data_IF_725134094883
#
_entry.id   IF_725134094883
#
_cell.length_a   1.000
_cell.length_b   1.000
_cell.length_c   1.000
_cell.angle_alpha   90.00
_cell.angle_beta   90.00
_cell.angle_gamma   90.00
#
_symmetry.space_group_name_H-M   'P 1'
#
loop_
_entity.id
_entity.type
_entity.pdbx_description
1 polymer ?
#
# COMPACT_ATOMS: atom_id res chain seq x y z
N UNK A 1 61.50 83.62 14.10
CA UNK A 1 61.99 82.86 12.56
C UNK A 1 62.07 83.85 11.60
N UNK A 2 62.63 83.68 10.67
CA UNK A 2 62.94 84.70 9.46
C UNK A 2 61.47 84.79 8.50
N UNK A 3 60.90 85.84 8.57
CA UNK A 3 59.75 85.78 7.55
C UNK A 3 59.76 85.30 5.96
N UNK A 4 61.05 85.34 5.68
CA UNK A 4 61.25 84.43 4.48
C UNK A 4 60.87 83.05 4.74
N UNK A 5 61.70 82.27 5.67
CA UNK A 5 61.30 81.23 6.20
C UNK A 5 59.86 80.65 6.22
N UNK A 6 59.09 81.42 7.01
CA UNK A 6 57.88 81.45 7.09
C UNK A 6 56.77 81.13 6.35
N UNK A 7 56.91 81.95 4.71
CA UNK A 7 56.40 82.32 3.62
C UNK A 7 56.76 81.26 2.63
N UNK A 8 57.70 80.54 2.76
CA UNK A 8 58.68 79.60 2.34
C UNK A 8 57.68 78.52 2.28
N UNK A 9 57.34 78.05 3.99
CA UNK A 9 56.62 77.16 4.70
C UNK A 9 55.17 77.07 4.29
N UNK A 10 54.81 78.31 4.49
CA UNK A 10 53.36 78.28 3.99
C UNK A 10 53.19 78.28 2.62
N UNK A 11 53.84 78.49 2.02
CA UNK A 11 54.08 78.28 -0.12
C UNK A 11 54.16 76.48 -0.05
N UNK A 12 55.01 76.15 0.93
CA UNK A 12 54.88 74.31 0.70
C UNK A 12 53.69 73.71 0.96
N UNK A 13 53.09 74.58 2.11
CA UNK A 13 51.94 74.02 3.06
C UNK A 13 50.95 73.64 2.32
N UNK A 14 50.50 75.05 1.28
CA UNK A 14 49.65 75.00 0.11
C UNK A 14 49.40 74.49 -0.86
N UNK A 15 50.80 73.93 -1.30
CA UNK A 15 51.39 73.04 -2.58
C UNK A 15 51.16 71.64 -2.49
N UNK A 16 51.25 71.08 -0.85
CA UNK A 16 51.10 70.36 -0.38
C UNK A 16 49.45 69.87 -0.30
N UNK A 17 49.24 70.58 0.48
CA UNK A 17 47.52 69.97 0.08
C UNK A 17 46.43 70.51 -0.99
N UNK A 18 46.89 71.35 -2.03
CA UNK A 18 46.59 71.02 -3.41
C UNK A 18 46.78 70.02 -3.78
N UNK A 19 48.26 69.40 -3.82
CA UNK A 19 47.92 67.67 -4.52
C UNK A 19 47.96 66.92 -3.68
N UNK A 20 47.45 66.98 -2.20
CA UNK A 20 47.11 65.87 -1.69
C UNK A 20 45.30 66.30 -2.10
N UNK A 21 44.72 66.90 -2.78
CA UNK A 21 43.33 66.98 -2.89
C UNK A 21 43.08 66.22 -4.05
N UNK A 22 44.42 67.09 -4.73
CA UNK A 22 43.80 66.64 -6.50
C UNK A 22 44.12 65.09 -6.58
N UNK A 23 45.32 64.46 -6.14
CA UNK A 23 45.58 62.83 -5.72
C UNK A 23 44.25 62.42 -5.16
N UNK A 24 43.59 62.85 -4.28
CA UNK A 24 42.35 62.35 -3.60
C UNK A 24 40.99 62.33 -4.88
N UNK A 25 40.78 63.55 -5.73
CA UNK A 25 40.16 63.65 -6.37
C UNK A 25 40.13 62.59 -7.72
N UNK A 26 41.66 62.32 -7.98
CA UNK A 26 41.88 61.33 -9.13
C UNK A 26 41.35 59.88 -8.80
N UNK A 27 41.47 59.81 -7.30
CA UNK A 27 40.90 58.34 -6.61
C UNK A 27 40.01 58.27 -6.54
N UNK A 28 39.23 59.33 -6.20
CA UNK A 28 37.73 58.80 -5.92
C UNK A 28 36.78 58.74 -6.64
N UNK A 29 37.11 58.95 -7.75
CA UNK A 29 36.23 58.45 -8.91
C UNK A 29 36.74 57.40 -9.61
N UNK A 30 37.58 56.40 -9.30
CA UNK A 30 37.87 55.46 -9.74
C UNK A 30 37.18 54.07 -8.69
N UNK A 31 35.56 53.87 -8.78
CA UNK A 31 34.99 52.90 -8.02
C UNK A 31 35.81 51.84 -8.85
N UNK A 32 36.40 51.42 -7.98
CA UNK A 32 37.33 49.92 -8.56
C UNK A 32 35.60 49.35 -9.01
N UNK A 33 35.69 48.36 -10.15
CA UNK A 33 35.09 47.40 -11.28
C UNK A 33 34.35 46.91 -10.00
N UNK A 34 32.91 46.96 -9.47
CA UNK A 34 32.35 46.06 -9.06
C UNK A 34 32.18 45.14 -10.19
N UNK A 35 33.17 43.93 -9.78
CA UNK A 35 32.81 42.56 -10.55
C UNK A 35 31.54 42.12 -9.71
N UNK A 36 30.43 42.27 -9.98
CA UNK A 36 28.85 41.39 -9.85
C UNK A 36 29.53 40.12 -9.84
N UNK A 37 29.85 39.34 -9.23
CA UNK A 37 30.38 38.08 -9.24
C UNK A 37 28.79 37.31 -9.82
N UNK A 38 28.59 36.89 -10.94
CA UNK A 38 27.77 36.78 -11.80
C UNK A 38 27.91 35.41 -11.30
N UNK A 39 26.63 34.89 -10.47
CA UNK A 39 26.71 33.47 -10.16
C UNK A 39 27.09 32.29 -11.11
N UNK A 40 28.34 31.66 -11.16
CA UNK A 40 29.11 30.53 -11.93
C UNK A 40 27.66 30.08 -12.56
N UNK A 41 27.26 30.53 -13.32
CA UNK A 41 26.14 29.88 -14.72
C UNK A 41 26.91 28.53 -14.81
N UNK A 42 26.41 27.25 -14.40
CA UNK A 42 26.79 25.78 -14.26
C UNK A 42 26.93 25.28 -15.95
N UNK A 43 28.08 25.67 -16.40
CA UNK A 43 28.27 25.00 -17.80
C UNK A 43 28.80 23.74 -17.18
N UNK A 44 27.95 22.88 -18.43
CA UNK A 44 28.23 21.47 -18.38
C UNK A 44 27.13 20.94 -18.89
N UNK A 45 27.08 19.68 -19.16
CA UNK A 45 26.18 18.33 -19.52
C UNK A 45 24.56 18.63 -18.50
N UNK A 46 23.55 18.33 -18.99
CA UNK A 46 22.48 18.02 -18.34
C UNK A 46 22.31 17.05 -17.54
N UNK A 47 22.06 16.76 -16.64
CA UNK A 47 22.07 15.51 -15.59
C UNK A 47 20.40 15.53 -15.20
N UNK A 48 20.03 14.40 -15.06
CA UNK A 48 18.67 13.82 -14.60
C UNK A 48 18.64 14.55 -12.96
N UNK A 49 17.91 14.80 -12.64
CA UNK A 49 17.26 15.07 -11.38
C UNK A 49 15.97 14.64 -11.33
N UNK A 50 15.41 14.73 -9.54
CA UNK A 50 13.86 14.39 -9.86
C UNK A 50 13.57 16.29 -9.13
N UNK A 51 12.44 16.03 -9.81
CA UNK A 51 11.60 17.53 -9.37
C UNK A 51 10.41 17.86 -8.44
N UNK A 52 10.87 16.55 -7.89
CA UNK A 52 10.39 16.35 -6.45
C UNK A 52 10.09 15.43 -5.44
N UNK A 53 10.60 15.42 -4.14
CA UNK A 53 10.68 13.57 -3.44
C UNK A 53 10.16 12.34 -3.90
N UNK A 54 11.15 11.36 -4.33
CA UNK A 54 10.88 10.44 -4.54
C UNK A 54 11.07 9.35 -3.82
N UNK A 55 9.84 8.70 -2.69
CA UNK A 55 10.03 7.84 -1.29
C UNK A 55 10.61 6.37 -2.37
N UNK A 56 11.01 5.37 -1.50
CA UNK A 56 11.67 4.09 -1.61
C UNK A 56 10.33 3.40 -1.86
N UNK A 57 10.34 2.94 -3.01
CA UNK A 57 9.16 2.31 -4.38
C UNK A 57 7.94 3.24 -4.95
N UNK A 58 8.32 3.92 -4.94
CA UNK A 58 7.74 5.36 -6.00
C UNK A 58 8.11 4.78 -7.43
N UNK A 59 7.00 4.89 -8.08
CA UNK A 59 7.40 4.27 -9.86
C UNK A 59 7.42 6.07 -10.53
N UNK A 60 8.97 5.53 -11.54
CA UNK A 60 9.22 7.08 -12.03
C UNK A 60 7.95 7.30 -12.87
N UNK A 61 7.69 8.36 -12.98
CA UNK A 61 7.01 8.99 -14.37
C UNK A 61 7.41 10.04 -14.91
N UNK A 62 7.03 10.66 -15.89
CA UNK A 62 7.73 11.29 -16.87
C UNK A 62 7.56 13.00 -16.32
N UNK A 63 6.17 13.16 -15.39
CA UNK A 63 6.52 14.68 -14.68
C UNK A 63 7.99 14.62 -13.29
N UNK A 64 7.87 13.46 -12.62
CA UNK A 64 8.88 13.18 -11.36
C UNK A 64 10.31 13.63 -11.77
N UNK A 65 10.82 13.49 -12.78
CA UNK A 65 12.53 13.48 -13.35
C UNK A 65 12.12 14.58 -14.50
N UNK A 66 13.71 15.52 -14.37
CA UNK A 66 13.89 16.74 -15.01
C UNK A 66 15.26 16.70 -15.81
N UNK A 67 15.86 17.42 -16.54
CA UNK A 67 17.37 17.38 -17.30
C UNK A 67 17.43 19.14 -16.31
N UNK A 68 18.32 18.84 -15.54
CA UNK A 68 18.78 20.25 -15.18
C UNK A 68 20.34 20.13 -15.30
N UNK A 69 20.86 22.05 -15.96
CA UNK A 69 22.08 21.75 -15.93
C UNK A 69 23.41 21.72 -14.66
N UNK A 70 24.11 20.82 -14.74
CA UNK A 70 24.92 20.32 -13.41
C UNK A 70 26.79 20.91 -13.96
N UNK A 71 27.28 21.37 -12.93
CA UNK A 71 28.99 21.72 -13.18
C UNK A 71 28.70 19.96 -13.47
N UNK A 72 30.24 20.87 -14.68
CA UNK A 72 30.97 19.46 -15.05
C UNK A 72 31.76 18.53 -14.38
N UNK A 73 32.29 19.24 -13.13
CA UNK A 73 33.42 18.84 -12.41
C UNK A 73 32.72 18.06 -11.25
N UNK A 74 31.20 18.04 -11.01
CA UNK A 74 30.25 17.21 -10.14
C UNK A 74 29.70 16.27 -10.68
N UNK A 75 30.13 15.57 -12.01
CA UNK A 75 29.06 14.83 -12.81
C UNK A 75 29.90 13.68 -12.79
N UNK A 76 28.90 12.66 -11.79
CA UNK A 76 29.44 11.47 -11.81
C UNK A 76 28.64 10.08 -13.00
N UNK A 77 29.85 9.08 -13.44
CA UNK A 77 29.37 8.19 -13.90
C UNK A 77 28.27 7.37 -13.68
N UNK A 78 27.61 7.47 -12.07
CA UNK A 78 26.50 6.98 -11.84
C UNK A 78 24.97 7.91 -12.43
N UNK A 79 25.42 9.03 -13.53
CA UNK A 79 24.28 9.96 -13.58
C UNK A 79 23.92 9.47 -14.84
N UNK A 80 22.34 9.79 -14.92
CA UNK A 80 21.79 9.94 -16.46
C UNK A 80 22.05 11.13 -16.93
N UNK A 81 22.52 11.07 -17.99
CA UNK A 81 23.12 12.59 -18.97
C UNK A 81 22.79 12.38 -19.90
N UNK A 82 21.92 13.72 -20.25
CA UNK A 82 21.10 14.34 -21.45
C UNK A 82 21.51 13.61 -22.84
N UNK A 83 21.10 12.88 -23.79
CA UNK A 83 21.87 12.59 -25.16
C UNK A 83 22.26 11.02 -25.02
N UNK A 84 22.66 10.56 -23.74
CA UNK A 84 23.25 9.28 -23.57
C UNK A 84 22.33 8.82 -22.96
N UNK A 85 21.36 8.90 -21.93
CA UNK A 85 20.06 8.32 -21.52
C UNK A 85 18.67 8.67 -22.15
N UNK A 86 18.18 7.30 -22.12
CA UNK A 86 16.81 7.32 -22.69
C UNK A 86 15.69 7.21 -21.22
N UNK A 87 15.13 8.52 -21.38
CA UNK A 87 14.19 8.64 -20.64
C UNK A 87 13.57 7.75 -20.44
N UNK A 88 12.64 7.48 -21.86
CA UNK A 88 11.65 6.35 -22.03
C UNK A 88 12.04 4.73 -20.92
N UNK A 89 13.11 4.60 -21.17
CA UNK A 89 13.67 3.53 -20.43
C UNK A 89 13.89 3.13 -18.93
N UNK A 90 13.48 4.87 -18.56
CA UNK A 90 13.90 5.00 -16.80
C UNK A 90 12.29 5.14 -16.13
N UNK A 91 11.02 5.44 -17.40
CA UNK A 91 9.97 5.39 -16.99
C UNK A 91 8.90 3.58 -16.62
N UNK A 92 8.43 3.91 -15.21
CA UNK A 92 8.19 2.64 -15.12
C UNK A 92 9.40 1.88 -14.17
N UNK A 93 10.12 2.27 -13.92
CA UNK A 93 11.60 1.63 -13.00
C UNK A 93 10.96 2.10 -11.68
N UNK A 94 11.38 1.66 -10.37
CA UNK A 94 10.75 2.03 -9.28
C UNK A 94 12.08 2.60 -8.36
N UNK A 95 11.87 3.12 -7.29
CA UNK A 95 12.76 4.38 -6.51
C UNK A 95 13.26 2.72 -5.57
N UNK A 96 14.64 3.14 -5.53
CA UNK A 96 15.11 1.27 -4.46
C UNK A 96 15.44 2.71 -3.12
N UNK A 97 16.24 3.56 -2.95
CA UNK A 97 16.73 4.65 -2.50
C UNK A 97 15.45 5.69 -2.20
N UNK A 98 15.60 6.49 -1.55
CA UNK A 98 14.65 7.92 -1.27
C UNK A 98 15.87 8.96 -2.08
N UNK A 99 15.14 9.39 -2.95
CA UNK A 99 15.70 10.86 -3.38
C UNK A 99 15.18 11.92 -3.48
N UNK A 100 15.49 12.67 -3.01
CA UNK A 100 14.77 14.49 -2.50
C UNK A 100 14.96 15.29 -3.81
N UNK A 101 13.90 16.22 -3.72
CA UNK A 101 14.03 17.29 -4.79
C UNK A 101 15.10 18.34 -5.26
N UNK A 102 15.69 18.15 -6.52
CA UNK A 102 17.01 18.43 -6.77
C UNK A 102 18.10 17.69 -6.60
N UNK A 103 17.76 16.52 -6.12
CA UNK A 103 18.95 15.74 -6.17
C UNK A 103 18.95 14.73 -7.55
N UNK A 104 20.19 14.18 -7.94
CA UNK A 104 20.23 13.66 -9.22
C UNK A 104 20.20 12.11 -8.72
N UNK A 105 19.27 12.28 -10.02
CA UNK A 105 18.97 10.14 -9.77
C UNK A 105 20.36 9.81 -10.74
N UNK A 106 20.43 8.47 -10.05
CA UNK A 106 21.71 7.87 -10.03
C UNK A 106 21.40 6.19 -10.77
N UNK A 107 21.96 5.80 -11.50
CA UNK A 107 21.91 4.33 -11.86
C UNK A 107 21.56 3.23 -10.45
N UNK A 108 22.09 3.58 -9.11
CA UNK A 108 21.93 2.79 -8.14
C UNK A 108 20.36 2.85 -7.86
N UNK A 109 20.04 3.83 -7.82
CA UNK A 109 18.39 4.92 -7.21
C UNK A 109 17.63 4.35 -7.78
N UNK A 110 17.54 3.58 -9.02
CA UNK A 110 16.58 3.15 -9.54
C UNK A 110 16.90 1.58 -9.88
N UNK A 111 15.50 0.98 -9.97
CA UNK A 111 15.46 -0.53 -10.56
C UNK A 111 14.57 -1.04 -11.18
N UNK A 112 15.06 -1.41 -12.64
CA UNK A 112 14.19 -2.07 -13.60
C UNK A 112 13.02 -3.23 -13.58
N UNK A 113 12.15 -2.88 -13.94
CA UNK A 113 11.88 -4.26 -14.30
C UNK A 113 12.69 -5.37 -14.84
N UNK A 114 12.46 -6.67 -14.00
CA UNK A 114 13.70 -7.82 -14.43
C UNK A 114 14.71 -7.98 -13.52
N UNK A 115 15.14 -6.70 -13.28
CA UNK A 115 16.36 -6.58 -12.20
C UNK A 115 15.78 -7.33 -10.68
N UNK A 116 16.85 -8.50 -10.22
CA UNK A 116 17.32 -8.07 -8.80
C UNK A 116 16.65 -7.84 -7.94
N UNK A 117 15.57 -7.76 -7.34
CA UNK A 117 15.14 -6.85 -6.46
C UNK A 117 14.12 -5.78 -6.62
N UNK A 118 13.37 -6.06 -7.92
CA UNK A 118 12.36 -4.79 -8.12
C UNK A 118 10.90 -5.00 -7.53
N UNK A 119 10.77 -6.46 -7.43
CA UNK A 119 9.23 -6.66 -6.53
C UNK A 119 9.72 -6.65 -4.90
N UNK A 120 11.00 -6.37 -4.28
CA UNK A 120 10.88 -5.81 -3.30
C UNK A 120 10.97 -4.06 -2.85
N UNK A 121 11.50 -4.01 -4.15
CA UNK A 121 11.01 -1.79 -4.24
C UNK A 121 9.86 -1.52 -4.48
N UNK A 122 9.24 -2.33 -4.90
CA UNK A 122 8.09 -2.40 -5.67
C UNK A 122 7.26 -2.39 -4.55
N UNK A 123 7.37 -2.59 -3.39
CA UNK A 123 6.07 -3.06 -2.25
C UNK A 123 6.31 -1.83 -1.27
N UNK A 124 5.38 -1.51 -0.66
CA UNK A 124 4.83 0.08 -0.50
C UNK A 124 5.36 -0.59 1.04
N UNK A 125 5.41 0.19 2.32
CA UNK A 125 6.67 0.05 3.46
C UNK A 125 5.41 -0.61 4.51
N UNK A 126 6.41 -1.82 5.20
CA UNK A 126 5.09 -2.93 5.57
C UNK A 126 4.53 -4.07 4.93
N UNK A 127 4.45 -3.92 3.57
CA UNK A 127 3.75 -4.86 3.28
C UNK A 127 4.96 -6.46 2.64
N UNK A 128 4.19 -6.91 1.88
CA UNK A 128 4.94 -8.51 1.30
C UNK A 128 4.25 -8.87 0.06
N UNK A 129 5.00 -9.24 -0.69
CA UNK A 129 4.89 -9.97 -1.75
C UNK A 129 4.70 -11.25 -1.52
N UNK A 130 3.14 -12.02 -1.59
CA UNK A 130 2.58 -13.90 -1.63
C UNK A 130 2.08 -13.98 -2.80
N UNK A 131 2.71 -14.82 -3.32
CA UNK A 131 1.96 -15.47 -4.83
C UNK A 131 0.95 -16.53 -4.69
N UNK A 132 0.04 -16.50 -5.58
CA UNK A 132 -0.84 -17.28 -5.38
C UNK A 132 -0.81 -18.20 -6.78
N UNK A 133 -1.23 -19.36 -6.50
CA UNK A 133 -1.27 -20.51 -7.40
C UNK A 133 -2.70 -20.03 -8.17
N UNK A 134 -3.12 -19.95 -9.51
CA UNK A 134 -4.38 -19.73 -10.49
C UNK A 134 -3.98 -20.34 -11.81
N UNK A 135 -5.37 -20.69 -12.09
CA UNK A 135 -5.62 -21.05 -13.74
C UNK A 135 -6.60 -19.98 -14.37
N UNK A 136 -6.90 -20.75 -15.43
CA UNK A 136 -7.33 -19.65 -16.82
C UNK A 136 -9.04 -19.31 -16.18
N UNK A 137 -9.66 -20.27 -15.43
CA UNK A 137 -10.82 -20.06 -14.64
C UNK A 137 -10.47 -19.27 -13.39
N UNK A 138 -9.29 -19.70 -12.40
CA UNK A 138 -9.60 -18.52 -10.84
C UNK A 138 -8.57 -17.51 -11.50
N UNK A 139 -8.09 -17.03 -12.47
CA UNK A 139 -7.26 -16.07 -12.70
C UNK A 139 -7.87 -14.69 -13.56
N UNK A 140 -9.08 -14.62 -13.63
CA UNK A 140 -10.11 -13.81 -14.54
C UNK A 140 -9.05 -13.66 -15.94
N UNK A 141 -9.10 -15.37 -17.20
CA UNK A 141 -8.32 -15.47 -18.03
C UNK A 141 -7.48 -14.72 -18.55
N UNK A 142 -6.44 -14.17 -17.55
CA UNK A 142 -5.52 -13.73 -17.98
C UNK A 142 -5.38 -11.95 -18.30
N UNK A 143 -6.58 -11.44 -17.53
CA UNK A 143 -6.99 -10.03 -18.12
C UNK A 143 -6.46 -9.15 -16.67
N UNK A 144 -5.78 -10.33 -15.77
CA UNK A 144 -4.97 -8.84 -14.30
C UNK A 144 -4.10 -8.85 -14.98
N UNK A 145 -3.91 -7.81 -15.05
CA UNK A 145 -2.22 -7.47 -15.46
C UNK A 145 -1.55 -6.69 -13.75
N UNK A 146 0.12 -6.11 -13.76
CA UNK A 146 0.58 -5.70 -12.83
C UNK A 146 0.00 -4.12 -12.99
N UNK A 147 -0.19 -3.72 -11.36
CA UNK A 147 -1.20 -3.17 -10.80
C UNK A 147 -2.32 -2.48 -10.48
N UNK A 148 -2.68 -3.81 -11.09
CA UNK A 148 -4.64 -4.16 -11.01
C UNK A 148 -4.37 -4.38 -9.55
N UNK A 149 -6.15 -4.08 -9.03
CA UNK A 149 -6.64 -4.62 -8.13
C UNK A 149 -8.02 -5.65 -7.83
N UNK A 150 -7.27 -6.69 -7.20
CA UNK A 150 -8.11 -7.69 -7.02
C UNK A 150 -8.91 -7.80 -6.02
N UNK A 151 -9.88 -9.05 -5.61
CA UNK A 151 -10.38 -9.30 -4.40
C UNK A 151 -9.86 -10.92 -4.28
N UNK A 152 -9.51 -11.29 -2.96
CA UNK A 152 -9.41 -13.27 -3.23
C UNK A 152 -10.69 -13.78 -2.78
N UNK A 153 -11.10 -14.88 -3.62
CA UNK A 153 -12.43 -15.36 -3.30
C UNK A 153 -11.79 -16.99 -2.73
N UNK A 154 -12.49 -17.65 -2.14
CA UNK A 154 -12.03 -19.06 -1.12
C UNK A 154 -13.75 -19.75 -1.24
N UNK A 155 -13.60 -20.84 -2.19
CA UNK A 155 -14.38 -21.76 -2.55
C UNK A 155 -13.53 -23.15 -1.90
N UNK A 156 -14.95 -23.60 -0.67
CA UNK A 156 -14.00 -24.59 0.26
C UNK A 156 -15.08 -25.57 0.33
N UNK A 157 -14.97 -26.67 0.93
CA UNK A 157 -16.52 -28.03 0.90
C UNK A 157 -16.08 -28.53 2.44
N UNK A 158 -16.88 -27.65 3.01
CA UNK A 158 -16.97 -28.48 4.35
C UNK A 158 -18.27 -30.04 4.87
N UNK A 159 -16.87 -30.92 5.29
CA UNK A 159 -17.53 -31.57 5.44
C UNK A 159 -18.16 -32.08 6.93
N UNK A 160 -19.22 -32.97 7.18
CA UNK A 160 -19.47 -33.28 8.43
C UNK A 160 -20.73 -34.43 8.28
N UNK A 161 -21.29 -34.49 9.10
CA UNK A 161 -22.78 -35.71 9.16
C UNK A 161 -23.76 -35.35 8.34
N UNK A 162 -23.86 -36.10 7.26
CA UNK A 162 -24.26 -35.42 5.89
C UNK A 162 -23.82 -35.12 4.57
N UNK A 163 -24.68 -34.60 3.61
CA UNK A 163 -24.25 -34.05 2.34
C UNK A 163 -23.42 -32.65 3.08
N UNK A 164 -22.13 -32.70 2.42
CA UNK A 164 -21.39 -31.79 2.42
C UNK A 164 -21.87 -30.25 2.11
N UNK A 165 -21.41 -28.85 2.71
CA UNK A 165 -21.77 -28.18 2.63
C UNK A 165 -20.98 -27.15 1.59
N UNK A 166 -20.96 -26.61 0.22
CA UNK A 166 -20.13 -26.12 -0.61
C UNK A 166 -20.20 -24.23 -0.17
N UNK A 167 -19.31 -23.65 0.02
CA UNK A 167 -19.27 -22.51 0.21
C UNK A 167 -18.25 -21.83 -0.45
N UNK A 168 -18.37 -20.00 -0.76
CA UNK A 168 -17.55 -19.19 -1.58
C UNK A 168 -17.57 -18.46 -0.34
N UNK A 169 -16.55 -17.31 -0.27
CA UNK A 169 -16.17 -15.87 0.04
C UNK A 169 -15.36 -15.24 -0.06
N UNK A 170 -15.64 -14.37 -0.02
CA UNK A 170 -14.51 -12.99 -0.11
C UNK A 170 -13.75 -12.47 0.71
N UNK A 171 -12.48 -13.21 0.94
CA UNK A 171 -11.31 -13.05 2.49
C UNK A 171 -10.75 -12.51 2.42
N UNK A 172 -10.57 -11.15 1.36
CA UNK A 172 -9.83 -10.59 1.20
C UNK A 172 -10.02 -9.80 -0.02
N UNK A 173 -10.19 -8.52 0.18
CA UNK A 173 -10.44 -7.11 -0.82
C UNK A 173 -9.56 -6.15 -1.18
N UNK A 174 -9.47 -5.49 -2.93
CA UNK A 174 -8.33 -4.40 -2.74
C UNK A 174 -6.92 -4.98 -2.84
N UNK A 175 -6.81 -6.01 -3.01
CA UNK A 175 -5.49 -6.64 -3.18
C UNK A 175 -4.38 -5.81 -4.56
N UNK A 176 -3.74 -5.39 -4.53
CA UNK A 176 -2.43 -5.15 -5.18
C UNK A 176 -1.70 -6.09 -5.94
N UNK A 177 -2.13 -5.91 -7.47
CA UNK A 177 -1.05 -7.01 -7.71
C UNK A 177 0.12 -6.28 -8.29
N UNK A 178 1.27 -7.29 -8.34
CA UNK A 178 2.49 -6.90 -8.14
C UNK A 178 3.21 -7.21 -9.38
N UNK A 179 2.53 -9.34 -9.70
CA UNK A 179 3.31 -9.40 -10.94
C UNK A 179 2.32 -10.47 -11.60
N UNK A 180 2.31 -10.84 -12.54
CA UNK A 180 1.78 -12.37 -13.10
C UNK A 180 2.67 -13.56 -13.34
N UNK A 181 2.95 -14.54 -13.26
CA UNK A 181 3.82 -15.24 -13.46
C UNK A 181 5.61 -14.19 -12.85
N UNK A 182 6.18 -14.62 -13.97
CA UNK A 182 8.01 -13.70 -13.60
C UNK A 182 7.68 -12.38 -14.47
N UNK A 183 6.05 -11.77 -14.92
CA UNK A 183 6.48 -10.41 -15.65
C UNK A 183 5.43 -9.56 -14.57
N UNK A 184 6.44 -7.95 -14.60
CA UNK A 184 5.89 -7.18 -13.64
C UNK A 184 5.84 -6.02 -14.55
N UNK A 185 5.45 -6.44 -15.74
CA UNK A 185 5.07 -5.30 -16.92
C UNK A 185 4.20 -5.95 -17.86
N UNK A 186 3.57 -4.45 -18.83
CA UNK A 186 2.59 -4.94 -19.65
C UNK A 186 3.15 -5.10 -20.94
N UNK A 187 3.17 -6.25 -21.24
CA UNK A 187 3.82 -6.45 -23.12
C UNK A 187 2.38 -6.01 -24.19
N UNK A 188 3.02 -4.95 -24.81
CA UNK A 188 1.85 -4.10 -25.80
C UNK A 188 3.02 -4.70 -27.35
N UNK A 189 1.68 -5.01 -27.99
CA UNK A 189 2.00 -5.58 -29.32
C UNK A 189 1.02 -4.62 -30.02
N UNK A 190 1.67 -3.67 -31.05
CA UNK A 190 1.10 -2.63 -31.94
C UNK A 190 0.10 -1.85 -30.79
N UNK A 191 0.51 -1.13 -29.54
CA UNK A 191 0.01 -0.40 -28.83
C UNK A 191 -1.65 -1.08 -28.32
N UNK A 192 -1.84 -2.58 -28.65
CA UNK A 192 -2.77 -3.23 -27.57
C UNK A 192 -1.90 -4.17 -26.45
N UNK A 193 -2.10 -4.44 -25.33
CA UNK A 193 -1.92 -5.35 -24.06
C UNK A 193 -2.27 -6.63 -24.46
N UNK A 194 -1.30 -7.32 -24.69
CA UNK A 194 -1.20 -8.70 -24.69
C UNK A 194 -1.63 -9.71 -23.81
N UNK A 195 -2.54 -10.03 -23.86
CA UNK A 195 -3.08 -11.05 -22.51
C UNK A 195 -2.97 -12.03 -22.95
N UNK A 196 -2.35 -12.86 -21.91
CA UNK A 196 -1.69 -14.17 -21.91
C UNK A 196 -2.21 -14.96 -20.15
N UNK A 197 -2.28 -15.99 -20.49
CA UNK A 197 -2.63 -17.13 -19.31
C UNK A 197 -1.66 -17.09 -18.45
N UNK A 198 -1.70 -16.80 -17.39
CA UNK A 198 -0.67 -17.01 -16.47
C UNK A 198 -1.23 -18.14 -15.09
N UNK A 199 -0.49 -18.91 -14.30
CA UNK A 199 -0.47 -20.06 -13.60
C UNK A 199 -0.41 -18.95 -12.29
N UNK A 200 0.67 -18.15 -11.96
CA UNK A 200 0.61 -17.78 -10.47
C UNK A 200 0.21 -15.94 -10.51
N UNK A 201 -0.01 -15.16 -9.63
CA UNK A 201 -0.15 -13.99 -9.51
C UNK A 201 0.12 -13.18 -8.22
N UNK A 202 1.18 -12.86 -7.79
CA UNK A 202 2.00 -12.29 -6.82
C UNK A 202 1.43 -10.87 -6.57
N UNK A 203 0.90 -10.91 -5.29
CA UNK A 203 -0.56 -10.09 -4.41
C UNK A 203 0.82 -8.93 -3.97
N UNK A 204 0.32 -8.32 -3.48
CA UNK A 204 0.90 -6.62 -2.47
C UNK A 204 0.02 -7.21 -1.15
N UNK A 205 0.27 -7.60 -0.22
CA UNK A 205 -0.56 -8.05 0.97
C UNK A 205 0.25 -7.48 2.57
N UNK A 206 -0.34 -7.67 3.41
CA UNK A 206 0.15 -6.74 4.65
C UNK A 206 0.61 -8.26 5.81
N UNK A 207 1.58 -8.54 6.44
CA UNK A 207 1.90 -9.31 6.70
C UNK A 207 0.70 -10.80 7.48
N UNK A 208 0.06 -9.94 8.08
CA UNK A 208 -1.30 -11.03 8.84
C UNK A 208 -1.97 -11.42 7.64
N UNK A 209 -2.48 -10.17 6.18
CA UNK A 209 -3.01 -11.09 5.39
C UNK A 209 -2.43 -12.22 4.74
N UNK A 210 -0.85 -12.12 4.70
CA UNK A 210 0.13 -13.20 4.06
C UNK A 210 -0.47 -14.59 4.92
N UNK A 211 -0.42 -14.66 6.36
CA UNK A 211 -0.84 -15.39 6.87
C UNK A 211 -1.67 -16.22 6.89
N UNK A 212 -3.37 -15.26 6.61
CA UNK A 212 -4.24 -15.65 6.20
C UNK A 212 -4.06 -16.49 4.98
N UNK A 213 -3.55 -15.49 3.63
CA UNK A 213 -3.46 -16.18 1.80
C UNK A 213 -2.96 -17.94 2.56
N UNK A 214 -2.09 -17.99 3.10
CA UNK A 214 -1.41 -19.41 3.23
C UNK A 214 -1.96 -20.37 3.98
N UNK A 215 -2.65 -20.04 4.79
CA UNK A 215 -4.40 -20.60 5.44
C UNK A 215 -5.05 -21.02 4.31
N UNK A 216 -5.46 -20.52 3.59
CA UNK A 216 -6.76 -20.23 2.48
C UNK A 216 -6.49 -20.94 1.24
N UNK A 217 -5.14 -21.63 1.04
CA UNK A 217 -4.66 -21.81 0.40
C UNK A 217 -4.88 -23.53 0.57
N UNK A 218 -4.55 -23.81 1.89
CA UNK A 218 -5.03 -25.14 2.58
C UNK A 218 -6.11 -25.66 2.46
N UNK A 219 -7.18 -24.94 2.51
CA UNK A 219 -8.60 -25.05 2.86
C UNK A 219 -9.26 -25.51 1.67
N UNK A 220 -8.90 -24.64 0.50
CA UNK A 220 -10.05 -24.78 -0.30
C UNK A 220 -8.91 -24.00 -1.40
N UNK A 221 -9.82 -24.06 -2.77
CA UNK A 221 -9.68 -23.44 -3.98
C UNK A 221 -10.12 -22.17 -3.91
N UNK A 222 -9.08 -21.13 -4.53
CA UNK A 222 -8.24 -19.56 -4.30
C UNK A 222 -9.00 -19.27 -6.22
N UNK A 223 -9.77 -18.19 -5.92
CA UNK A 223 -10.18 -17.94 -7.47
C UNK A 223 -10.07 -15.71 -7.02
N UNK A 224 -9.80 -15.55 -8.09
CA UNK A 224 -9.68 -13.57 -8.44
C UNK A 224 -10.65 -13.53 -9.09
N UNK A 225 -11.43 -12.92 -8.31
CA UNK A 225 -12.13 -11.21 -8.65
C UNK A 225 -11.76 -9.36 -9.05
N UNK A 226 -11.43 -9.22 -10.38
CA UNK A 226 -11.00 -8.10 -10.96
C UNK A 226 -11.79 -6.75 -10.28
N UNK A 227 -11.54 -5.95 -10.03
CA UNK A 227 -12.46 -4.92 -9.40
C UNK A 227 -12.16 -3.54 -10.09
N UNK A 228 -13.12 -3.18 -10.13
CA UNK A 228 -13.79 -1.41 -11.18
C UNK A 228 -12.60 -0.52 -10.76
N UNK A 229 -12.08 -0.24 -11.47
CA UNK A 229 -11.15 1.35 -11.27
C UNK A 229 -11.74 2.27 -10.34
N UNK A 230 -13.72 2.39 -10.51
CA UNK A 230 -14.38 3.44 -9.57
C UNK A 230 -14.91 3.23 -8.61
N UNK A 231 -14.51 1.75 -8.09
CA UNK A 231 -15.20 0.74 -6.80
C UNK A 231 -14.66 1.74 -5.68
N UNK A 232 -13.16 2.12 -5.59
CA UNK A 232 -12.64 2.69 -4.41
C UNK A 232 -13.37 3.76 -3.64
N UNK A 233 -14.06 4.49 -4.03
CA UNK A 233 -14.66 5.90 -3.39
C UNK A 233 -15.82 5.21 -2.62
N UNK A 234 -17.08 4.44 -2.90
CA UNK A 234 -17.76 4.07 -2.83
C UNK A 234 -17.67 2.77 -0.97
N UNK A 235 -16.25 2.28 -1.22
CA UNK A 235 -15.77 1.56 -0.34
C UNK A 235 -15.41 2.61 0.82
N UNK A 236 -14.56 3.54 0.26
CA UNK A 236 -14.10 4.44 1.46
C UNK A 236 -14.80 5.03 2.04
N UNK A 237 -16.17 5.61 1.91
CA UNK A 237 -17.28 6.11 2.53
C UNK A 237 -18.31 4.95 3.34
N UNK A 238 -17.91 4.01 2.90
CA UNK A 238 -18.53 2.66 3.62
C UNK A 238 -17.63 2.38 4.60
N UNK A 239 -16.01 2.46 4.60
CA UNK A 239 -14.97 2.27 6.00
C UNK A 239 -14.93 3.30 6.57
N UNK A 240 -15.16 4.92 6.52
CA UNK A 240 -15.21 5.88 7.13
C UNK A 240 -16.60 5.61 7.77
N UNK A 241 -17.85 5.19 7.55
CA UNK A 241 -19.61 5.10 7.88
C UNK A 241 -18.73 3.45 9.00
N UNK A 242 -17.71 3.17 8.99
CA UNK A 242 -18.06 1.54 9.62
C UNK A 242 -16.59 1.90 10.83
N UNK A 243 -16.32 3.31 10.90
CA UNK A 243 -15.02 3.69 11.95
C UNK A 243 -13.65 3.27 11.73
N UNK A 244 -13.68 2.36 10.34
CA UNK A 244 -12.27 1.83 10.27
C UNK A 244 -11.20 2.63 9.64
N UNK A 245 -11.43 3.76 9.50
CA UNK A 245 -10.22 4.93 9.29
C UNK A 245 -11.30 6.11 10.11
N UNK A 246 -10.24 6.20 10.35
CA UNK A 246 -10.42 7.56 11.81
C UNK A 246 -9.17 8.75 11.32
N UNK A 247 -10.09 9.78 10.38
CA UNK A 247 -9.03 10.96 10.07
C UNK A 247 -9.15 11.44 11.22
N UNK A 248 -7.88 12.30 12.12
CA UNK A 248 -8.06 13.35 13.29
C UNK A 248 -8.43 14.59 13.21
N UNK A 249 -9.12 14.90 13.95
CA UNK A 249 -9.94 16.22 13.91
C UNK A 249 -9.42 17.41 13.41
N UNK A 250 -7.61 17.42 13.63
CA UNK A 250 -6.83 18.14 13.64
C UNK A 250 -5.70 18.37 12.17
N UNK A 251 -6.49 17.60 12.00
CA UNK A 251 -5.71 17.04 10.17
C UNK A 251 -5.57 18.39 9.59
N UNK A 252 -4.45 18.85 8.80
CA UNK A 252 -4.65 19.79 8.04
C UNK A 252 -4.88 18.95 6.24
N UNK A 253 -5.43 19.93 5.45
CA UNK A 253 -6.43 18.77 4.14
C UNK A 253 -5.30 18.13 3.48
N UNK A 254 -3.87 18.60 3.54
CA UNK A 254 -3.11 17.71 3.06
C UNK A 254 -2.74 16.64 3.38
N UNK A 255 -2.82 16.73 5.03
CA UNK A 255 -2.94 15.23 5.51
C UNK A 255 -4.09 14.61 5.72
N UNK A 256 -4.87 14.93 5.96
CA UNK A 256 -6.04 14.40 5.67
C UNK A 256 -6.37 13.26 3.99
N UNK A 257 -5.87 14.48 3.42
CA UNK A 257 -5.79 13.45 1.48
C UNK A 257 -4.93 12.48 1.58
N UNK A 258 -3.61 12.16 2.39
CA UNK A 258 -3.03 11.66 2.64
C UNK A 258 -2.98 10.31 3.31
N UNK A 259 -3.98 10.37 4.26
CA UNK A 259 -4.36 9.62 5.39
C UNK A 259 -5.33 8.88 4.20
N UNK A 260 -6.80 9.77 3.39
CA UNK A 260 -7.37 9.23 2.43
C UNK A 260 -6.96 7.86 1.69
N UNK A 261 -6.34 8.75 0.80
CA UNK A 261 -5.34 7.52 -0.26
C UNK A 261 -4.78 6.62 0.37
N UNK A 262 -4.07 6.70 1.48
CA UNK A 262 -3.35 5.48 1.83
C UNK A 262 -3.97 4.56 2.41
N UNK A 263 -5.46 4.84 2.72
CA UNK A 263 -6.31 3.99 3.35
C UNK A 263 -7.33 3.51 2.56
N UNK A 264 -7.37 4.15 1.12
CA UNK A 264 -8.22 2.92 -0.07
C UNK A 264 -7.15 2.60 -0.68
N UNK A 265 -6.08 2.93 -0.50
CA UNK A 265 -4.76 2.25 -1.34
C UNK A 265 -4.52 0.92 -0.73
N UNK A 266 -5.24 0.78 0.58
CA UNK A 266 -4.86 -0.79 1.34
C UNK A 266 -6.00 -1.95 1.30
N UNK A 267 -5.17 -3.14 1.29
CA UNK A 267 -5.88 -4.07 1.35
C UNK A 267 -6.58 -4.66 2.28
N UNK A 268 -7.79 -5.14 2.61
CA UNK A 268 -8.75 -5.25 3.97
C UNK A 268 -9.08 -6.59 3.76
N UNK A 269 -9.08 -6.85 5.10
CA UNK A 269 -9.52 -8.64 5.84
C UNK A 269 -10.40 -8.63 6.78
N UNK A 270 -11.60 -7.53 6.44
CA UNK A 270 -13.08 -7.36 6.89
C UNK A 270 -13.79 -8.26 6.98
N UNK A 271 -14.89 -7.80 7.19
CA UNK A 271 -15.90 -8.93 7.36
C UNK A 271 -16.77 -9.59 6.24
N UNK A 272 -16.40 -10.92 6.10
CA UNK A 272 -16.45 -11.76 4.83
C UNK A 272 -17.85 -12.01 4.69
N UNK A 273 -18.11 -11.70 3.36
CA UNK A 273 -19.20 -11.75 2.72
C UNK A 273 -19.07 -13.46 2.12
N UNK A 274 -20.60 -14.32 2.53
CA UNK A 274 -19.96 -15.87 1.93
C UNK A 274 -21.91 -15.58 1.24
N UNK A 275 -21.54 -16.97 0.53
CA UNK A 275 -22.41 -17.40 -0.39
C UNK A 275 -22.29 -19.12 -0.03
N UNK A 276 -23.31 -19.71 -0.16
CA UNK A 276 -23.79 -21.12 0.29
C UNK A 276 -23.95 -21.84 -0.96
N UNK A 277 -23.81 -23.23 -1.04
CA UNK A 277 -24.71 -23.91 -2.34
C UNK A 277 -26.05 -24.02 -2.33
N UNK A 278 -26.56 -24.12 -1.24
CA UNK A 278 -28.21 -23.57 -0.95
C UNK A 278 -28.94 -22.24 -1.34
N UNK A 279 -27.89 -21.37 -1.84
CA UNK A 279 -28.49 -19.98 -2.18
C UNK A 279 -28.26 -19.80 -3.27
N UNK A 280 -27.80 -20.67 -4.16
CA UNK A 280 -27.32 -20.82 -5.47
C UNK A 280 -28.20 -22.03 -6.58
N UNK A 281 -28.24 -22.91 -5.37
CA UNK A 281 -29.28 -24.49 -5.85
C UNK A 281 -29.67 -24.73 -5.14
N UNK A 282 -31.13 -25.24 -5.54
CA UNK A 282 -32.22 -25.71 -4.57
C UNK A 282 -31.94 -26.87 -3.90
N UNK A 283 -30.71 -27.89 -4.69
CA UNK A 283 -30.16 -29.46 -4.33
C UNK A 283 -29.42 -29.28 -2.99
N UNK A 284 -28.80 -28.06 -2.89
CA UNK A 284 -27.66 -27.59 -2.15
C UNK A 284 -28.28 -27.30 -0.43
N UNK A 285 -27.04 -27.43 0.24
CA UNK A 285 -27.07 -27.41 1.76
C UNK A 285 -26.92 -25.78 1.90
N UNK A 286 -27.64 -24.81 2.99
CA UNK A 286 -27.12 -23.11 3.16
C UNK A 286 -26.65 -23.45 4.42
N UNK A 287 -26.68 -24.97 5.56
CA UNK A 287 -26.47 -24.95 6.96
C UNK A 287 -25.15 -25.30 6.91
N UNK A 288 -24.25 -25.54 7.86
CA UNK A 288 -22.75 -26.38 8.16
C UNK A 288 -23.42 -27.28 8.25
N UNK A 289 -22.86 -28.34 8.01
CA UNK A 289 -23.04 -30.28 8.46
C UNK A 289 -22.56 -30.05 9.99
N UNK A 290 -23.65 -31.07 11.14
CA UNK A 290 -22.91 -31.17 12.46
C UNK A 290 -22.10 -32.00 12.50
N UNK A 291 -21.17 -31.36 13.42
CA UNK A 291 -20.10 -32.84 13.67
C UNK A 291 -20.57 -33.28 14.87
N UNK A 292 -21.25 -34.44 15.00
CA UNK A 292 -21.44 -35.18 16.11
C UNK A 292 -19.52 -35.68 16.27
N UNK A 293 -19.43 -35.85 17.73
CA UNK A 293 -18.10 -36.27 18.26
C UNK A 293 -18.42 -38.12 18.30
N UNK A 294 -17.30 -38.86 19.05
CA UNK A 294 -18.11 -40.24 18.73
C UNK A 294 -18.75 -40.24 19.59
N UNK A 295 -19.84 -40.80 19.23
CA UNK A 295 -21.15 -42.06 20.00
C UNK A 295 -20.44 -42.22 21.34
N UNK A 296 -20.99 -41.90 22.18
CA UNK A 296 -20.57 -42.90 23.79
C UNK A 296 -21.70 -43.83 23.31
N UNK A 297 -21.24 -45.24 23.57
CA UNK A 297 -21.20 -46.24 23.27
C UNK A 297 -22.82 -46.48 24.42
N UNK A 298 -23.99 -46.74 23.35
CA UNK A 298 -25.67 -46.80 23.79
C UNK A 298 -25.50 -47.95 24.64
N UNK A 299 -24.79 -47.98 26.22
CA UNK A 299 -25.25 -49.44 26.97
C UNK A 299 -26.97 -49.84 26.60
N UNK A 300 -26.53 -51.22 26.07
CA UNK A 300 -27.54 -52.00 25.63
C UNK A 300 -28.12 -52.43 27.04
N UNK A 301 -29.09 -51.94 27.46
CA UNK A 301 -29.63 -52.16 28.63
C UNK A 301 -30.28 -53.95 28.66
N UNK A 302 -29.80 -54.92 28.28
CA UNK A 302 -30.53 -56.21 28.75
C UNK A 302 -31.69 -55.80 30.41
N UNK A 303 -32.69 -56.14 30.05
CA UNK A 303 -33.47 -56.32 31.31
C UNK A 303 -33.56 -57.51 31.99
N UNK A 304 -33.61 -57.83 33.47
CA UNK A 304 -35.12 -58.38 33.76
C UNK A 304 -35.51 -57.21 34.94
N UNK A 305 -36.84 -57.29 35.13
CA UNK A 305 -37.44 -57.45 36.12
C UNK A 305 -37.60 -56.52 37.55
N UNK A 306 -37.95 -56.04 37.93
CA UNK A 306 -38.30 -55.66 39.36
C UNK A 306 -37.64 -54.95 40.94
N UNK A 307 -38.50 -54.38 41.06
CA UNK A 307 -38.98 -53.96 42.43
C UNK A 307 -38.05 -52.69 43.24
N UNK A 308 -39.38 -51.90 43.66
CA UNK A 308 -39.13 -50.36 44.30
C UNK A 308 -38.92 -50.43 45.94
N UNK A 309 -38.06 -49.58 46.07
CA UNK A 309 -37.90 -49.02 47.30
C UNK A 309 -37.52 -47.19 47.28
N UNK A 310 -38.34 -46.59 48.14
CA UNK A 310 -38.50 -45.31 48.24
C UNK A 310 -37.44 -44.63 49.55
N UNK A 311 -36.56 -43.38 48.84
CA UNK A 311 -35.92 -42.74 50.28
C UNK A 311 -34.99 -42.06 49.57
N UNK A 312 -34.61 -40.42 50.11
CA UNK A 312 -33.99 -39.39 49.50
C UNK A 312 -32.55 -38.85 50.13
N UNK A 313 -31.81 -38.06 49.15
CA UNK A 313 -30.67 -37.02 49.43
C UNK A 313 -29.75 -37.42 48.64
N UNK A 314 -28.51 -36.72 48.33
CA UNK A 314 -28.26 -35.09 48.22
C UNK A 314 -28.23 -34.41 46.96
N UNK A 315 -28.74 -32.94 46.57
CA UNK A 315 -28.55 -32.41 45.57
C UNK A 315 -27.37 -32.33 44.75
N UNK A 316 -27.21 -32.86 43.67
CA UNK A 316 -26.20 -32.32 42.68
C UNK A 316 -26.57 -31.28 41.94
N UNK A 317 -24.77 -30.56 41.82
CA UNK A 317 -25.32 -29.25 41.07
C UNK A 317 -25.06 -29.38 39.53
N UNK A 318 -26.17 -28.30 38.86
CA UNK A 318 -26.61 -28.52 37.34
C UNK A 318 -25.41 -28.16 36.44
N UNK A 319 -24.96 -29.22 35.51
CA UNK A 319 -24.28 -29.46 34.66
C UNK A 319 -24.65 -27.92 33.32
N UNK A 320 -23.27 -27.51 32.70
CA UNK A 320 -23.90 -26.22 31.62
C UNK A 320 -25.02 -26.49 30.66
N UNK A 321 -25.57 -25.41 30.52
CA UNK A 321 -26.85 -25.30 29.47
C UNK A 321 -25.97 -25.02 28.26
N UNK A 322 -26.60 -26.01 26.81
CA UNK A 322 -26.30 -25.46 25.91
C UNK A 322 -26.38 -23.98 25.34
N UNK A 323 -25.95 -23.32 24.30
CA UNK A 323 -26.14 -21.95 24.01
C UNK A 323 -27.71 -21.72 23.00
N UNK A 324 -28.55 -21.96 23.66
CA UNK A 324 -29.74 -21.23 22.82
C UNK A 324 -29.46 -19.97 21.73
N UNK A 325 -30.03 -20.22 20.54
CA UNK A 325 -30.00 -19.05 20.12
C UNK A 325 -30.74 -17.79 20.67
N UNK A 326 -31.05 -16.60 19.79
CA UNK A 326 -31.83 -15.71 20.28
C UNK A 326 -33.23 -16.27 20.42
N UNK A 327 -33.80 -16.04 21.87
CA UNK A 327 -35.00 -16.29 22.18
C UNK A 327 -35.99 -14.93 22.60
N UNK A 328 -37.28 -15.05 22.43
CA UNK A 328 -38.02 -13.34 23.06
C UNK A 328 -38.87 -13.97 23.67
N UNK A 329 -38.71 -13.35 24.96
CA UNK A 329 -40.01 -13.68 25.95
C UNK A 329 -41.12 -12.94 25.40
N UNK A 330 -42.30 -13.63 25.38
CA UNK A 330 -43.70 -13.21 25.23
C UNK A 330 -44.53 -13.56 26.33
N UNK A 331 -44.70 -12.44 26.94
CA UNK A 331 -45.51 -12.56 28.00
C UNK A 331 -47.05 -12.04 27.86
N UNK A 332 -47.94 -13.07 28.28
CA UNK A 332 -49.52 -13.21 28.03
C UNK A 332 -49.94 -13.15 29.20
N UNK A 333 -50.52 -11.69 30.03
CA UNK A 333 -51.41 -12.28 31.04
C UNK A 333 -49.88 -12.17 32.63
N UNK A 334 -49.73 -12.88 32.82
CA UNK A 334 -48.77 -13.33 34.61
C UNK A 334 -47.55 -14.62 34.12
N UNK A 335 -47.82 -14.91 32.59
CA UNK A 335 -47.32 -15.97 32.26
C UNK A 335 -46.31 -15.20 31.20
N UNK A 336 -44.73 -15.68 31.59
CA UNK A 336 -43.65 -15.16 30.57
C UNK A 336 -42.87 -16.54 29.73
N UNK A 337 -43.47 -16.98 28.42
CA UNK A 337 -42.57 -17.93 27.70
C UNK A 337 -41.53 -17.17 26.81
N UNK A 338 -40.25 -18.07 27.02
CA UNK A 338 -39.14 -18.15 26.06
C UNK A 338 -39.47 -18.45 24.69
N UNK A 339 -39.74 -18.27 23.85
CA UNK A 339 -39.95 -18.74 22.47
C UNK A 339 -38.61 -18.42 21.44
N UNK A 340 -37.74 -19.51 20.90
CA UNK A 340 -36.74 -19.14 19.80
C UNK A 340 -37.13 -18.68 19.09
N UNK A 341 -36.12 -17.77 18.40
CA UNK A 341 -36.66 -17.22 16.94
C UNK A 341 -35.82 -17.76 15.88
N UNK A 342 -36.59 -18.54 15.06
CA UNK A 342 -36.24 -18.92 13.74
C UNK A 342 -36.87 -20.05 13.11
N UNK A 343 -38.14 -19.88 12.50
CA UNK A 343 -38.26 -20.88 11.55
C UNK A 343 -37.99 -20.95 10.24
#
# INVERSE_FOLDING_TARGET
MDRKKLVLLLGALVIAIGTAMAARSMFAGAAAPQVEAAAPVAQGPKVLVANRGLPVGTIITADAIGFQQWPEELVQDAYFIDGESDITKLLGTVVRFQVTAGEPVTQGSLVKPGDRGFLAAALGPGMRAVTVPVSAKTGVAGFVFPGDRVDLMLTQTVKGDGPALRASETILSNLRVLATDQSTTQEQVEGRTVVRAFRTVTLEVTPKIAEKVAVAQTIGTLSLSLRSIADSQSELERAIAAGDITVPDDATPEEEEALLRQAMSRPSDGAPTYVTGGDVSRFQRRSAPSQKGPAAPTAVANGPATFASTGPAPTARPAPVAPVGPVVNVTRGKQTTAVPVGK
#
